data_IF_916886440891
#
_entry.id   IF_916886440891
#
_cell.length_a   1.000
_cell.length_b   1.000
_cell.length_c   1.000
_cell.angle_alpha   90.00
_cell.angle_beta   90.00
_cell.angle_gamma   90.00
#
_symmetry.space_group_name_H-M   'P 1'
#
loop_
_entity.id
_entity.type
_entity.pdbx_description
1 polymer ?
#
# COMPACT_ATOMS: atom_id res chain seq x y z
N UNK A 1 -21.64 21.27 21.92
CA UNK A 1 -20.69 20.37 21.01
C UNK A 1 -21.10 19.07 20.97
N UNK A 2 -21.79 18.87 19.62
CA UNK A 2 -22.40 17.48 19.28
C UNK A 2 -21.12 16.63 19.11
N UNK A 3 -20.82 15.67 19.47
CA UNK A 3 -19.84 14.47 19.51
C UNK A 3 -20.50 13.77 18.27
N UNK A 4 -19.89 14.69 16.81
CA UNK A 4 -20.08 13.42 15.62
C UNK A 4 -20.00 12.19 16.03
N UNK A 5 -20.41 11.04 16.15
CA UNK A 5 -20.05 9.58 16.74
C UNK A 5 -20.77 9.04 15.20
N UNK A 6 -19.88 8.15 14.39
CA UNK A 6 -20.38 7.93 13.15
C UNK A 6 -19.62 5.81 13.72
N UNK A 7 -20.78 5.70 13.02
CA UNK A 7 -20.85 4.14 13.21
C UNK A 7 -19.91 3.60 12.58
N UNK A 8 -19.24 1.96 12.95
CA UNK A 8 -18.55 1.58 12.12
C UNK A 8 -19.10 1.05 10.43
N UNK A 9 -20.67 0.95 11.00
CA UNK A 9 -21.14 0.76 9.30
C UNK A 9 -21.28 1.80 8.31
N UNK A 10 -21.23 3.47 8.95
CA UNK A 10 -21.29 4.51 8.37
C UNK A 10 -19.91 4.74 7.52
N UNK A 11 -18.63 4.60 8.65
CA UNK A 11 -17.46 4.62 8.07
C UNK A 11 -16.95 3.79 6.89
N UNK A 12 -17.70 2.11 6.93
CA UNK A 12 -17.55 1.68 5.70
C UNK A 12 -18.58 1.93 4.47
N UNK A 13 -19.61 2.25 4.91
CA UNK A 13 -20.52 3.18 3.57
C UNK A 13 -19.78 4.09 3.42
N UNK A 14 -19.18 5.16 3.56
CA UNK A 14 -18.82 6.79 3.57
C UNK A 14 -17.30 5.96 2.57
N UNK A 15 -16.06 4.84 3.09
CA UNK A 15 -15.25 4.86 2.62
C UNK A 15 -15.61 4.13 1.27
N UNK A 16 -16.31 3.02 0.90
CA UNK A 16 -16.54 3.05 -0.01
C UNK A 16 -17.42 3.66 -1.34
N UNK A 17 -17.95 4.77 -0.52
CA UNK A 17 -18.24 5.84 -1.48
C UNK A 17 -17.07 6.99 -2.30
N UNK A 18 -16.10 6.74 -1.28
CA UNK A 18 -15.02 7.75 -1.68
C UNK A 18 -14.10 7.04 -2.22
N UNK A 19 -13.84 5.33 -3.12
CA UNK A 19 -13.30 5.04 -3.98
C UNK A 19 -14.20 5.10 -5.11
N UNK A 20 -15.51 5.66 -5.17
CA UNK A 20 -16.41 5.74 -6.05
C UNK A 20 -16.03 6.81 -6.96
N UNK A 21 -15.90 7.96 -5.95
CA UNK A 21 -15.47 9.05 -6.42
C UNK A 21 -13.90 9.68 -6.86
N UNK A 22 -12.83 8.36 -6.42
CA UNK A 22 -11.68 8.83 -6.80
C UNK A 22 -11.51 8.09 -8.61
N UNK A 23 -12.99 7.39 -9.35
CA UNK A 23 -12.60 7.58 -10.62
C UNK A 23 -11.65 6.16 -10.75
N UNK A 24 -11.69 4.88 -9.96
CA UNK A 24 -11.29 3.62 -10.14
C UNK A 24 -12.34 2.94 -10.92
N UNK A 25 -12.58 2.84 -11.85
CA UNK A 25 -13.15 1.94 -13.09
C UNK A 25 -13.75 0.80 -12.27
N UNK A 26 -15.10 0.55 -11.65
CA UNK A 26 -15.68 -0.56 -10.94
C UNK A 26 -16.06 -1.16 -12.49
N UNK A 27 -15.64 -1.52 -13.40
CA UNK A 27 -15.98 -2.37 -14.37
C UNK A 27 -16.46 -3.40 -14.36
N UNK A 28 -17.01 -4.10 -13.46
CA UNK A 28 -16.62 -5.46 -13.01
C UNK A 28 -18.13 -5.95 -12.42
N UNK A 29 -18.58 -5.51 -11.83
CA UNK A 29 -20.26 -5.78 -10.93
C UNK A 29 -20.63 -5.80 -11.76
N UNK A 30 -20.96 -7.34 -12.92
CA UNK A 30 -21.86 -7.74 -13.48
C UNK A 30 -22.68 -8.54 -12.34
N UNK A 31 -24.39 -8.28 -12.38
CA UNK A 31 -25.05 -8.71 -11.77
C UNK A 31 -25.09 -10.86 -11.52
N UNK A 32 -24.37 -11.29 -12.30
CA UNK A 32 -24.28 -12.36 -12.72
C UNK A 32 -23.05 -13.10 -12.47
N UNK A 33 -21.96 -12.23 -11.79
CA UNK A 33 -21.17 -12.86 -10.93
C UNK A 33 -20.95 -12.76 -9.49
N UNK A 34 -20.34 -14.18 -8.94
CA UNK A 34 -20.53 -14.26 -7.41
C UNK A 34 -19.47 -13.07 -6.63
N UNK A 35 -19.98 -12.59 -5.86
CA UNK A 35 -19.16 -11.38 -5.10
C UNK A 35 -17.74 -12.12 -4.77
N UNK A 36 -16.86 -11.26 -5.36
CA UNK A 36 -15.27 -11.40 -5.24
C UNK A 36 -14.68 -11.52 -3.96
N UNK A 37 -13.93 -11.84 -3.43
CA UNK A 37 -12.66 -12.39 -2.29
C UNK A 37 -12.26 -11.01 -2.42
N UNK A 38 -12.26 -9.91 -1.10
CA UNK A 38 -10.98 -9.45 -1.10
C UNK A 38 -10.66 -9.90 0.30
N UNK A 39 -9.13 -10.16 0.27
CA UNK A 39 -8.20 -10.57 1.07
C UNK A 39 -7.52 -9.68 1.56
N UNK A 40 -7.02 -8.78 2.71
CA UNK A 40 -6.48 -8.65 3.05
C UNK A 40 -5.33 -8.83 3.58
N UNK A 41 -3.92 -8.69 3.87
CA UNK A 41 -2.44 -9.66 4.16
C UNK A 41 -1.94 -8.23 4.78
N UNK A 42 -1.81 -8.58 6.06
CA UNK A 42 -0.56 -7.54 7.06
C UNK A 42 0.49 -7.95 7.18
N UNK A 43 1.74 -7.46 7.09
CA UNK A 43 2.83 -7.80 7.13
C UNK A 43 3.46 -7.25 8.41
N UNK A 44 3.41 -7.92 9.67
CA UNK A 44 3.87 -7.63 10.82
C UNK A 44 5.17 -7.23 10.86
N UNK A 45 5.87 -8.34 10.46
CA UNK A 45 7.59 -8.41 10.10
C UNK A 45 8.54 -7.51 9.55
N UNK A 46 7.89 -6.32 9.89
CA UNK A 46 8.44 -4.96 9.41
C UNK A 46 8.97 -5.35 7.89
N UNK A 47 8.38 -5.18 7.12
CA UNK A 47 8.71 -5.17 5.42
C UNK A 47 9.28 -3.74 5.46
N UNK A 48 10.57 -3.24 4.89
CA UNK A 48 10.77 -2.06 4.77
C UNK A 48 10.45 -1.44 3.13
N UNK A 49 9.37 -0.86 3.57
CA UNK A 49 8.82 -0.30 1.76
C UNK A 49 9.83 0.51 1.25
N UNK A 50 11.08 1.08 1.73
CA UNK A 50 11.93 1.53 0.81
C UNK A 50 13.00 0.54 0.35
N UNK A 51 13.34 -0.27 1.01
CA UNK A 51 13.82 -1.71 0.31
C UNK A 51 12.95 -1.96 -0.91
N UNK A 52 11.91 -2.30 -0.52
CA UNK A 52 10.94 -3.11 -0.97
C UNK A 52 10.78 -2.55 -2.10
N UNK A 53 10.61 -1.32 -2.64
CA UNK A 53 10.17 -0.93 -3.93
C UNK A 53 11.14 0.55 -3.48
N UNK A 54 12.75 0.23 -3.75
CA UNK A 54 13.34 1.86 -3.64
C UNK A 54 13.21 2.86 -4.84
N UNK A 55 12.95 3.77 -4.43
CA UNK A 55 12.95 4.92 -5.53
C UNK A 55 14.21 6.01 -5.86
N UNK A 56 15.14 4.71 -6.75
CA UNK A 56 16.44 4.91 -6.71
C UNK A 56 16.49 6.65 -7.73
N UNK A 57 15.50 7.17 -8.21
CA UNK A 57 15.53 8.43 -8.92
C UNK A 57 15.67 9.07 -7.78
N UNK A 58 15.09 9.05 -6.64
CA UNK A 58 15.26 10.12 -5.93
C UNK A 58 16.82 10.51 -5.33
N UNK A 59 17.59 11.39 -5.24
CA UNK A 59 19.03 11.97 -5.55
C UNK A 59 19.88 11.54 -3.74
N UNK A 60 18.50 11.69 -2.59
CA UNK A 60 18.93 11.66 -1.11
C UNK A 60 18.46 10.24 -0.83
N UNK A 61 18.18 9.12 -1.78
CA UNK A 61 17.92 8.00 -1.14
C UNK A 61 19.42 7.17 -0.75
N UNK A 62 20.16 7.30 -1.79
CA UNK A 62 21.45 6.52 -1.54
C UNK A 62 22.31 7.41 -0.53
N UNK A 63 21.96 8.87 -0.32
CA UNK A 63 22.71 9.73 0.86
C UNK A 63 22.44 9.00 1.96
N UNK A 64 21.22 8.54 2.22
CA UNK A 64 20.27 8.62 3.41
C UNK A 64 20.34 6.92 3.81
N UNK A 65 20.17 6.47 3.04
CA UNK A 65 20.09 5.19 3.38
C UNK A 65 21.19 4.18 2.36
N UNK A 66 22.45 4.74 2.43
CA UNK A 66 23.78 4.19 1.80
C UNK A 66 23.62 2.57 2.80
N UNK A 67 24.05 1.25 2.13
CA UNK A 67 23.96 0.51 2.72
C UNK A 67 23.03 -0.53 2.65
N UNK A 68 21.65 0.12 3.46
CA UNK A 68 19.91 -0.57 3.09
C UNK A 68 19.29 -1.20 1.97
N UNK A 69 19.96 -0.13 0.95
CA UNK A 69 19.01 -0.37 -0.46
C UNK A 69 19.46 -0.95 -1.52
N UNK A 70 18.93 -2.12 -1.83
CA UNK A 70 19.87 -3.29 -2.51
C UNK A 70 20.30 -2.62 -3.74
N UNK A 71 21.39 -2.90 -4.15
CA UNK A 71 21.45 -2.03 -5.36
C UNK A 71 21.43 -3.14 -6.65
N UNK A 72 20.69 -4.31 -6.72
CA UNK A 72 20.36 -5.07 -7.68
C UNK A 72 18.94 -4.87 -8.32
N UNK A 73 18.10 -4.06 -7.88
CA UNK A 73 16.95 -4.21 -8.01
C UNK A 73 16.50 -3.74 -9.31
N UNK A 74 15.24 -4.61 -9.28
CA UNK A 74 14.60 -4.37 -10.93
C UNK A 74 13.91 -3.28 -10.78
N UNK A 75 14.54 -2.73 -12.37
CA UNK A 75 13.60 -1.52 -12.76
C UNK A 75 12.26 -1.14 -13.51
N UNK A 76 11.43 -0.74 -12.44
CA UNK A 76 10.06 -0.65 -12.66
C UNK A 76 9.66 0.53 -13.69
N UNK A 77 10.11 1.69 -13.75
CA UNK A 77 10.32 2.99 -14.23
C UNK A 77 11.54 3.49 -14.03
N UNK A 78 11.44 5.01 -14.72
CA UNK A 78 12.76 5.79 -14.55
C UNK A 78 13.15 6.55 -13.04
N UNK A 79 12.23 6.32 -11.94
CA UNK A 79 12.25 6.60 -10.51
C UNK A 79 12.63 5.11 -9.79
N UNK A 80 11.67 4.17 -9.86
CA UNK A 80 11.37 3.24 -9.04
C UNK A 80 11.61 1.87 -9.52
N UNK A 81 12.12 0.83 -8.22
CA UNK A 81 12.62 -0.37 -8.58
C UNK A 81 11.45 -1.05 -7.59
N UNK A 82 12.52 -2.20 -7.50
CA UNK A 82 11.84 -3.45 -7.10
C UNK A 82 12.88 -4.32 -6.34
N UNK A 83 12.64 -4.71 -5.17
CA UNK A 83 13.39 -5.47 -4.41
C UNK A 83 13.56 -6.87 -5.21
N UNK A 84 14.78 -7.42 -5.54
CA UNK A 84 14.99 -8.71 -6.02
C UNK A 84 14.02 -9.91 -6.07
N UNK A 85 13.73 -10.05 -4.25
CA UNK A 85 12.68 -10.97 -3.78
C UNK A 85 11.23 -10.86 -4.74
N UNK A 86 11.12 -9.76 -4.74
CA UNK A 86 9.80 -9.49 -5.68
C UNK A 86 9.73 -9.96 -6.60
N UNK A 87 10.62 -10.62 -7.32
CA UNK A 87 10.65 -11.25 -9.03
C UNK A 87 9.15 -11.88 -9.56
N UNK A 88 8.68 -12.28 -8.42
CA UNK A 88 6.85 -12.71 -8.83
C UNK A 88 5.99 -11.75 -9.04
N UNK A 89 6.15 -10.73 -8.02
CA UNK A 89 5.35 -9.48 -8.34
C UNK A 89 5.74 -8.51 -8.93
N UNK A 90 6.94 -8.51 -9.52
CA UNK A 90 7.51 -7.86 -10.86
C UNK A 90 6.42 -8.38 -12.56
N UNK A 91 6.16 -10.02 -12.54
CA UNK A 91 5.72 -10.26 -13.51
C UNK A 91 3.82 -10.17 -13.43
N UNK A 92 3.69 -10.02 -12.09
CA UNK A 92 1.98 -9.28 -12.11
C UNK A 92 1.87 -8.29 -12.22
N UNK A 93 2.64 -6.87 -12.04
CA UNK A 93 2.38 -5.56 -12.50
C UNK A 93 2.86 -5.47 -13.90
N UNK A 94 3.64 -6.38 -14.71
CA UNK A 94 3.82 -6.18 -15.98
C UNK A 94 2.69 -6.95 -16.26
N UNK A 95 1.93 -7.53 -16.11
CA UNK A 95 0.79 -7.59 -16.89
C UNK A 95 -0.67 -7.02 -16.34
N UNK A 96 -0.89 -5.98 -15.41
CA UNK A 96 -1.57 -5.19 -15.16
C UNK A 96 -2.51 -5.99 -13.99
N UNK A 97 -1.45 -6.80 -13.09
CA UNK A 97 -2.69 -7.70 -12.42
C UNK A 97 -1.83 -6.91 -10.99
N UNK A 98 -1.46 -6.40 -10.87
CA UNK A 98 -0.74 -5.54 -9.32
C UNK A 98 -0.97 -4.43 -9.55
N UNK A 99 -0.82 -3.56 -8.52
CA UNK A 99 0.02 -2.00 -8.62
C UNK A 99 0.19 -1.62 -7.09
N UNK A 100 1.61 -0.40 -6.99
CA UNK A 100 1.86 -0.02 -5.84
C UNK A 100 1.24 1.06 -5.30
N UNK A 101 1.05 1.27 -4.80
CA UNK A 101 1.01 2.67 -3.71
C UNK A 101 1.82 2.96 -3.04
N UNK A 102 2.34 4.57 -3.46
CA UNK A 102 3.86 5.21 -2.65
C UNK A 102 3.39 6.24 -1.35
N UNK A 103 4.09 6.10 -0.65
CA UNK A 103 4.10 7.17 0.24
C UNK A 103 2.85 6.99 0.96
N UNK A 104 2.11 6.25 1.19
CA UNK A 104 0.71 5.43 2.07
C UNK A 104 1.89 5.75 3.59
N UNK A 105 0.78 6.33 4.44
CA UNK A 105 1.46 6.88 5.88
C UNK A 105 0.06 6.60 6.66
N UNK A 106 -0.40 6.12 8.08
CA UNK A 106 -0.93 6.22 8.74
C UNK A 106 -0.28 7.45 9.88
N UNK A 107 -1.43 8.36 11.00
CA UNK A 107 -0.89 9.28 11.73
C UNK A 107 -0.32 8.60 12.98
N UNK A 108 0.83 7.67 12.80
CA UNK A 108 0.98 7.53 13.66
C UNK A 108 2.49 8.44 13.92
N UNK A 109 3.17 8.89 14.70
CA UNK A 109 4.28 9.25 14.93
C UNK A 109 5.45 9.06 16.29
N UNK A 110 4.70 8.09 17.33
CA UNK A 110 5.57 7.58 18.18
C UNK A 110 6.43 6.43 17.65
N UNK A 111 7.18 5.73 18.41
CA UNK A 111 8.38 4.51 18.15
C UNK A 111 8.07 3.25 18.84
N UNK A 112 6.90 3.24 19.25
CA UNK A 112 6.67 1.75 19.16
C UNK A 112 5.99 1.03 18.26
N UNK A 113 6.47 0.07 17.96
CA UNK A 113 5.61 -0.80 16.46
C UNK A 113 5.02 -1.50 17.00
N UNK A 114 4.37 -2.05 18.22
CA UNK A 114 3.39 -2.61 19.00
C UNK A 114 2.56 -1.89 18.61
N UNK A 115 2.38 -0.74 19.26
CA UNK A 115 0.87 0.53 19.15
C UNK A 115 0.80 0.77 18.16
N UNK A 116 1.84 0.98 17.01
CA UNK A 116 1.67 1.04 15.53
C UNK A 116 1.03 0.33 14.50
N UNK A 117 1.04 -0.93 15.00
CA UNK A 117 0.16 -2.30 14.56
C UNK A 117 -0.73 -2.33 15.22
N UNK A 118 -0.91 -2.00 16.73
CA UNK A 118 -2.68 -1.95 16.95
C UNK A 118 -3.64 -0.91 16.27
N UNK A 119 -3.03 -0.09 16.27
CA UNK A 119 -3.65 1.13 15.60
C UNK A 119 -3.75 0.67 13.92
N UNK A 120 -2.45 0.04 13.27
CA UNK A 120 -3.14 -0.12 11.93
C UNK A 120 -4.42 -1.16 11.72
N UNK A 121 -4.13 -2.18 12.88
CA UNK A 121 -5.42 -3.37 12.45
C UNK A 121 -6.76 -2.72 13.39
N UNK A 122 -6.94 -1.85 14.21
CA UNK A 122 -7.72 -1.42 14.41
C UNK A 122 -8.65 -0.14 14.25
N UNK A 123 -8.20 0.12 12.55
CA UNK A 123 -9.17 1.24 12.48
C UNK A 123 -8.68 2.42 13.12
#
# INVERSE_FOLDING_TARGET
MSKFEISRREFLKASAASLFLAGVPISGYTKDKPPGTISVIVLEGGMDGLSAVPPFGDPNLMKLRRGVTPDNFLKLNSFFGLHPSLKTFSALLARNNASIVHATNFPYTLRSHFEGQNLMEGG
#
